data_IF_513552879915
#
_entry.id   IF_513552879915
#
_cell.length_a   1.000
_cell.length_b   1.000
_cell.length_c   1.000
_cell.angle_alpha   90.00
_cell.angle_beta   90.00
_cell.angle_gamma   90.00
#
_symmetry.space_group_name_H-M   'P 1'
#
loop_
_entity.id
_entity.type
_entity.pdbx_description
1 polymer ?
#
# COMPACT_ATOMS: atom_id res chain seq x y z
N UNK A 1 -1.85 -8.54 -19.99
CA UNK A 1 -3.10 -8.57 -19.01
C UNK A 1 -2.46 -8.31 -17.81
N UNK A 2 -2.22 -7.56 -16.75
CA UNK A 2 -1.47 -6.78 -15.19
C UNK A 2 -1.12 -8.48 -14.64
N UNK A 3 0.24 -9.15 -13.90
CA UNK A 3 0.54 -9.46 -13.31
C UNK A 3 1.33 -9.16 -12.48
N UNK A 4 1.43 -9.66 -11.07
CA UNK A 4 1.79 -9.75 -10.04
C UNK A 4 2.92 -10.06 -10.33
N UNK A 5 4.65 -9.34 -10.10
CA UNK A 5 5.85 -9.97 -9.96
C UNK A 5 5.98 -11.12 -8.95
N UNK A 6 5.27 -10.80 -8.02
CA UNK A 6 5.62 -11.45 -6.61
C UNK A 6 4.19 -11.30 -5.50
N UNK A 7 4.34 -12.48 -4.51
CA UNK A 7 3.72 -11.81 -3.67
C UNK A 7 3.75 -10.48 -2.38
N UNK A 8 2.97 -9.83 -2.32
CA UNK A 8 3.33 -8.90 -1.31
C UNK A 8 3.77 -9.68 0.16
N UNK A 9 5.02 -9.15 1.09
CA UNK A 9 5.98 -9.38 1.71
C UNK A 9 5.33 -9.29 3.30
N UNK A 10 4.88 -10.09 4.20
CA UNK A 10 3.92 -9.75 5.57
C UNK A 10 5.33 -9.35 6.02
N UNK A 11 5.31 -7.81 6.70
CA UNK A 11 5.90 -7.09 7.46
C UNK A 11 5.50 -6.82 8.90
N UNK A 12 6.02 -6.75 9.85
CA UNK A 12 5.95 -6.32 11.38
C UNK A 12 6.69 -5.58 11.42
N UNK A 13 6.05 -4.51 12.21
CA UNK A 13 6.77 -3.01 12.34
C UNK A 13 6.46 -2.72 13.73
N UNK A 14 7.83 -1.88 14.54
CA UNK A 14 7.31 -1.93 16.10
C UNK A 14 6.21 -0.32 15.69
N UNK A 15 5.33 -0.08 16.63
CA UNK A 15 4.61 0.76 16.93
C UNK A 15 5.23 2.10 17.01
N UNK A 16 4.67 3.36 16.06
CA UNK A 16 5.71 4.56 15.81
C UNK A 16 6.34 4.49 14.74
N UNK A 17 6.92 3.49 14.49
CA UNK A 17 7.59 3.10 13.18
C UNK A 17 6.95 3.19 11.61
N UNK A 18 8.32 3.60 10.71
CA UNK A 18 6.83 3.14 9.05
C UNK A 18 7.48 2.27 8.53
N UNK A 19 5.83 1.90 8.20
CA UNK A 19 5.75 0.64 7.76
C UNK A 19 5.19 0.68 6.14
N UNK A 20 6.48 -0.18 5.15
CA UNK A 20 6.26 0.10 3.79
C UNK A 20 6.17 -1.11 3.14
N UNK A 21 4.74 -1.48 2.60
CA UNK A 21 4.43 -2.56 1.80
C UNK A 21 4.47 -1.94 0.37
N UNK A 22 5.08 -3.12 -0.26
CA UNK A 22 5.53 -3.34 -1.71
C UNK A 22 4.94 -3.81 -2.85
N UNK A 23 3.98 -3.31 -3.94
CA UNK A 23 3.54 -4.21 -4.89
C UNK A 23 4.14 -4.21 -5.85
N UNK A 24 4.85 -5.33 -6.70
CA UNK A 24 5.36 -5.16 -8.18
C UNK A 24 4.08 -5.63 -9.28
N UNK A 25 4.19 -4.66 -10.04
CA UNK A 25 2.97 -5.10 -11.34
C UNK A 25 3.46 -5.30 -12.74
N UNK A 26 3.99 -6.66 -13.04
CA UNK A 26 3.93 -6.17 -14.95
C UNK A 26 2.68 -6.04 -15.60
N UNK A 27 3.11 -5.59 -16.78
CA UNK A 27 1.91 -5.52 -17.81
C UNK A 27 0.83 -4.48 -17.24
N UNK A 28 0.51 -3.14 -16.36
CA UNK A 28 -0.10 -2.59 -15.99
C UNK A 28 -1.01 -1.70 -17.02
N UNK A 29 -0.05 -1.45 -18.15
CA UNK A 29 -0.92 -0.49 -19.35
C UNK A 29 -1.59 0.82 -18.72
N UNK A 30 -3.04 0.54 -18.95
CA UNK A 30 -4.00 1.51 -18.63
C UNK A 30 -5.29 1.01 -17.59
N UNK A 31 -4.42 -0.17 -16.18
CA UNK A 31 -5.11 -0.47 -15.55
C UNK A 31 -4.82 0.29 -14.03
N UNK A 32 -5.32 0.16 -13.17
CA UNK A 32 -4.94 0.84 -11.44
C UNK A 32 -4.75 0.17 -10.76
N UNK A 33 -3.71 0.13 -10.10
CA UNK A 33 -3.78 -0.86 -8.96
C UNK A 33 -4.39 0.38 -7.59
N UNK A 34 -4.90 -0.29 -6.55
CA UNK A 34 -5.54 0.28 -5.41
C UNK A 34 -5.11 -0.28 -3.73
N UNK A 35 -4.72 -0.13 -3.12
CA UNK A 35 -4.54 -0.84 -1.81
C UNK A 35 -5.93 -0.64 -1.04
N UNK A 36 -6.57 -1.75 -0.39
CA UNK A 36 -7.55 -1.98 0.50
C UNK A 36 -6.93 -2.35 1.94
N UNK A 37 -7.47 -2.24 2.96
CA UNK A 37 -7.38 -2.79 4.02
C UNK A 37 -8.60 -3.54 4.35
N UNK A 38 -8.18 -4.53 4.67
CA UNK A 38 -9.07 -6.04 4.54
C UNK A 38 -10.36 -5.83 5.57
N UNK A 39 -9.49 -5.88 6.85
CA UNK A 39 -10.26 -5.97 7.82
C UNK A 39 -11.66 -4.49 7.87
N UNK A 40 -11.45 -3.62 7.52
CA UNK A 40 -12.72 -2.41 7.70
C UNK A 40 -12.93 -2.17 5.93
N UNK A 41 -13.18 -3.35 5.06
CA UNK A 41 -13.26 -2.92 3.83
C UNK A 41 -12.90 -1.77 3.06
N UNK A 42 -12.13 -0.78 3.55
CA UNK A 42 -11.98 0.32 3.19
C UNK A 42 -10.44 0.68 2.09
N UNK A 43 -11.05 1.61 1.10
CA UNK A 43 -10.29 2.29 0.02
C UNK A 43 -9.16 2.78 0.53
N UNK A 44 -7.77 2.52 0.46
CA UNK A 44 -7.15 3.37 1.44
C UNK A 44 -6.51 4.59 0.04
N UNK A 45 -5.82 3.96 -1.21
CA UNK A 45 -5.03 4.38 -2.27
C UNK A 45 -5.60 4.06 -3.31
N UNK A 46 -5.90 4.24 -4.90
CA UNK A 46 -6.12 3.82 -6.01
C UNK A 46 -5.01 5.04 -6.56
N UNK A 47 -3.63 3.68 -7.67
CA UNK A 47 -2.63 4.61 -8.12
C UNK A 47 -1.62 5.09 -7.11
N UNK A 48 -1.83 6.44 -7.86
CA UNK A 48 -0.80 7.68 -6.82
C UNK A 48 -2.15 8.43 -5.93
N UNK A 49 -3.34 8.26 -6.37
CA UNK A 49 -4.27 9.24 -4.95
C UNK A 49 -4.50 8.70 -3.82
N UNK A 50 -4.23 9.08 -2.50
CA UNK A 50 -4.69 8.48 -1.49
C UNK A 50 -5.77 9.06 -1.18
N UNK A 51 -6.87 8.17 -1.23
CA UNK A 51 -8.71 8.20 -0.92
C UNK A 51 -8.87 8.48 0.42
N UNK A 52 -8.19 7.48 1.38
CA UNK A 52 -8.25 7.85 2.90
C UNK A 52 -7.86 9.14 3.58
N UNK A 53 -9.05 9.92 4.37
CA UNK A 53 -8.30 10.95 5.24
C UNK A 53 -7.68 11.09 6.37
N UNK A 54 -6.44 9.56 6.59
CA UNK A 54 -5.58 8.99 7.50
C UNK A 54 -4.31 9.54 6.87
N UNK A 55 -3.83 10.65 7.48
CA UNK A 55 -2.44 11.31 7.55
C UNK A 55 -1.55 10.67 7.49
N UNK A 56 -1.52 9.66 7.73
CA UNK A 56 -0.68 8.50 8.03
C UNK A 56 -0.55 7.66 7.12
N UNK A 57 -1.27 7.44 6.22
CA UNK A 57 -1.24 6.87 4.50
C UNK A 57 -0.52 7.58 3.53
N UNK A 58 0.36 7.25 3.18
CA UNK A 58 1.09 7.55 1.55
C UNK A 58 0.58 6.70 0.92
N UNK A 59 1.37 7.00 -0.63
CA UNK A 59 1.70 6.05 -1.54
C UNK A 59 2.96 6.94 -2.49
N UNK A 60 3.70 6.03 -2.50
CA UNK A 60 4.87 6.36 -3.44
C UNK A 60 5.02 5.38 -4.93
N UNK A 61 4.84 5.77 -6.04
CA UNK A 61 5.38 5.36 -6.61
C UNK A 61 6.74 4.71 -7.59
N UNK A 62 7.10 4.25 -6.85
CA UNK A 62 8.43 3.99 -7.47
C UNK A 62 8.66 3.33 -8.98
N UNK A 63 9.85 3.70 -9.83
CA UNK A 63 9.84 3.36 -10.89
C UNK A 63 9.01 2.19 -11.87
N UNK A 64 8.22 2.84 -12.70
CA UNK A 64 7.18 1.99 -13.19
C UNK A 64 6.45 0.51 -13.52
N UNK A 65 6.54 0.12 -12.30
CA UNK A 65 5.94 -1.06 -11.43
C UNK A 65 5.26 -1.60 -10.40
N UNK A 66 6.23 -0.44 -9.52
CA UNK A 66 6.08 -0.95 -7.88
C UNK A 66 5.49 0.33 -7.07
N UNK A 67 4.57 0.06 -6.26
CA UNK A 67 3.50 0.98 -5.47
C UNK A 67 3.71 0.72 -4.07
N UNK A 68 4.64 1.89 -3.41
CA UNK A 68 4.74 1.27 -2.02
C UNK A 68 3.67 2.40 -1.22
N UNK A 69 3.24 1.19 -0.31
CA UNK A 69 2.09 2.07 0.93
C UNK A 69 3.46 1.80 1.89
N UNK A 70 2.97 3.41 2.66
CA UNK A 70 3.56 3.64 3.70
C UNK A 70 2.65 4.18 5.18
N UNK A 71 2.67 3.05 5.66
CA UNK A 71 1.53 3.33 7.20
C UNK A 71 2.14 3.44 8.42
N UNK A 72 1.76 4.25 9.25
CA UNK A 72 1.94 4.21 10.61
C UNK A 72 1.07 3.29 11.20
N UNK A 73 1.82 2.49 12.10
CA UNK A 73 0.81 1.10 13.12
C UNK A 73 0.92 2.40 14.12
N UNK A 74 -0.45 2.81 14.95
CA UNK A 74 -1.00 3.37 16.27
C UNK A 74 -0.71 2.33 17.61
N UNK A 75 -0.39 2.25 18.39
CA UNK A 75 -0.19 1.90 19.82
C UNK A 75 -1.53 1.22 19.97
N UNK A 76 -1.50 -0.31 19.97
CA UNK A 76 -2.40 -0.66 21.28
C UNK A 76 -1.74 -0.72 22.23
N UNK A 77 -2.30 0.11 23.38
CA UNK A 77 -1.35 -0.17 24.49
C UNK A 77 -2.71 -0.68 25.09
N UNK A 78 -2.10 -1.74 25.35
CA UNK A 78 -2.67 -2.77 26.72
C UNK A 78 -1.91 -2.84 27.68
#
# INVERSE_FOLDING_TARGET
>A
IPKFTGPILNITVPVGREAQLECGVDNLSTFKVAWLRVDTQTILTIHSHVITKNHRIAVTHAEAQALVLTYQRRTRIR
#
